data_IF_540834918347
#
_entry.id   IF_540834918347
#
_cell.length_a   1.000
_cell.length_b   1.000
_cell.length_c   1.000
_cell.angle_alpha   90.00
_cell.angle_beta   90.00
_cell.angle_gamma   90.00
#
_symmetry.space_group_name_H-M   'P 1'
#
loop_
_entity.id
_entity.type
_entity.pdbx_description
1 polymer ?
#
# COMPACT_ATOMS: atom_id res chain seq x y z
N UNK A 1 -49.86 -9.06 13.21
CA UNK A 1 -48.41 -9.41 13.81
C UNK A 1 -47.65 -10.31 12.90
N UNK A 2 -45.89 -10.52 13.01
CA UNK A 2 -44.82 -9.42 12.32
C UNK A 2 -44.63 -9.96 11.14
N UNK A 3 -44.24 -9.03 10.34
CA UNK A 3 -43.56 -8.72 8.91
C UNK A 3 -42.11 -9.36 8.84
N UNK A 4 -41.69 -10.40 8.10
CA UNK A 4 -40.16 -10.77 7.52
C UNK A 4 -39.50 -9.80 7.26
N UNK A 5 -38.41 -9.85 7.74
CA UNK A 5 -37.18 -9.03 7.61
C UNK A 5 -36.07 -9.15 6.91
N UNK A 6 -36.47 -7.73 5.87
CA UNK A 6 -35.21 -8.05 4.30
C UNK A 6 -33.65 -8.22 4.43
N UNK A 7 -33.63 -9.40 3.38
CA UNK A 7 -32.25 -8.95 3.17
C UNK A 7 -31.09 -7.84 3.55
N UNK A 8 -30.37 -7.80 4.20
CA UNK A 8 -29.63 -6.75 4.21
C UNK A 8 -28.08 -7.38 2.96
N UNK A 9 -27.82 -6.54 2.30
CA UNK A 9 -26.74 -6.64 0.86
C UNK A 9 -25.20 -6.42 2.11
N UNK A 10 -24.46 -7.31 1.84
CA UNK A 10 -23.28 -7.54 2.95
C UNK A 10 -22.18 -6.21 1.75
N UNK A 11 -21.84 -5.04 2.47
CA UNK A 11 -20.76 -4.37 2.18
C UNK A 11 -19.66 -4.65 2.20
N UNK A 12 -18.90 -5.31 2.54
CA UNK A 12 -17.99 -6.56 2.49
C UNK A 12 -17.53 -6.67 1.28
N UNK A 13 -18.25 -6.70 0.03
CA UNK A 13 -17.56 -7.39 -1.29
C UNK A 13 -16.82 -5.40 -2.03
N UNK A 14 -17.22 -4.51 -1.27
CA UNK A 14 -17.03 -3.53 -2.00
C UNK A 14 -14.87 -3.24 -1.44
N UNK A 15 -14.64 -3.86 -0.85
CA UNK A 15 -12.85 -3.35 -0.38
C UNK A 15 -12.45 -4.15 -1.30
N UNK A 16 -12.35 -5.68 -1.56
CA UNK A 16 -12.25 -6.17 -2.44
C UNK A 16 -11.74 -5.75 -3.97
N UNK A 17 -12.18 -4.77 -4.22
CA UNK A 17 -11.94 -4.20 -5.76
C UNK A 17 -11.22 -3.11 -5.94
N UNK A 18 -10.74 -2.44 -4.23
CA UNK A 18 -9.99 -0.32 -4.55
C UNK A 18 -9.04 -0.61 -4.50
N UNK A 19 -7.95 -1.42 -3.63
CA UNK A 19 -6.78 -1.37 -3.80
C UNK A 19 -5.67 -2.16 -4.58
N UNK A 20 -5.95 -3.41 -4.59
CA UNK A 20 -5.36 -4.51 -5.62
C UNK A 20 -5.63 -4.44 -6.68
N UNK A 21 -7.32 -4.23 -7.07
CA UNK A 21 -7.96 -4.25 -8.03
C UNK A 21 -8.10 -3.35 -9.44
N UNK A 22 -7.88 -1.56 -9.19
CA UNK A 22 -8.24 -1.35 -10.15
C UNK A 22 -6.77 -0.73 -11.25
N UNK A 23 -5.67 -1.10 -10.61
CA UNK A 23 -4.96 -0.82 -11.42
C UNK A 23 -4.65 -2.13 -12.45
N UNK A 24 -4.88 -3.51 -11.66
CA UNK A 24 -4.67 -4.48 -12.39
C UNK A 24 -5.96 -4.92 -13.57
N UNK A 25 -7.34 -3.61 -13.02
CA UNK A 25 -8.19 -4.03 -13.92
C UNK A 25 -8.04 -3.34 -15.09
N UNK A 26 -7.18 -2.25 -14.94
CA UNK A 26 -7.32 -1.13 -16.19
C UNK A 26 -5.96 -1.07 -16.90
N UNK A 27 -5.01 -2.14 -16.64
CA UNK A 27 -4.40 -2.66 -17.47
C UNK A 27 -4.75 -3.93 -18.42
N UNK A 28 -5.32 -4.61 -17.54
CA UNK A 28 -5.84 -5.66 -18.26
C UNK A 28 -7.15 -5.13 -19.42
N UNK A 29 -7.97 -3.83 -19.17
CA UNK A 29 -8.89 -3.25 -20.41
C UNK A 29 -8.22 -2.55 -21.35
N UNK A 30 -6.84 -2.22 -20.90
CA UNK A 30 -6.13 -1.58 -22.13
C UNK A 30 -5.37 -1.86 -22.95
N UNK A 31 -5.22 -3.29 -22.18
CA UNK A 31 -4.74 -4.40 -23.48
C UNK A 31 -5.60 -5.33 -24.26
N UNK A 32 -6.84 -5.28 -23.99
CA UNK A 32 -7.78 -5.75 -24.30
C UNK A 32 -8.91 -4.93 -26.03
N UNK A 33 -7.96 -3.39 -25.61
CA UNK A 33 -9.02 -2.60 -26.39
C UNK A 33 -7.78 -2.05 -27.63
N UNK A 34 -6.51 -2.81 -27.61
CA UNK A 34 -5.67 -2.71 -28.59
C UNK A 34 -6.17 -3.68 -30.10
N UNK A 35 -6.85 -4.66 -29.91
CA UNK A 35 -7.65 -5.14 -30.37
C UNK A 35 -9.00 -5.92 -31.09
N UNK A 36 -9.68 -4.16 -30.86
CA UNK A 36 -10.80 -3.57 -31.00
C UNK A 36 -11.54 -2.35 -31.46
N UNK A 37 -10.56 -1.92 -31.96
CA UNK A 37 -10.40 -0.62 -32.24
C UNK A 37 -10.69 -0.53 -34.03
N UNK A 38 -10.87 -1.50 -34.66
CA UNK A 38 -11.25 -1.26 -36.21
C UNK A 38 -12.69 -1.92 -36.65
N UNK A 39 -13.59 -0.79 -36.28
CA UNK A 39 -14.79 -0.96 -36.95
C UNK A 39 -15.84 -0.01 -35.84
N UNK A 40 -16.04 0.51 -36.05
CA UNK A 40 -17.29 1.68 -36.45
C UNK A 40 -17.43 3.45 -36.28
N UNK A 41 -17.30 3.70 -37.25
CA UNK A 41 -18.18 5.40 -37.83
C UNK A 41 -19.17 5.47 -36.92
N UNK A 42 -19.67 6.51 -36.39
CA UNK A 42 -21.45 7.11 -36.72
C UNK A 42 -21.91 7.97 -35.52
N UNK A 43 -22.06 8.96 -35.69
CA UNK A 43 -23.21 10.30 -35.76
C UNK A 43 -24.25 10.42 -34.10
N UNK A 44 -24.27 11.56 -33.47
CA UNK A 44 -25.14 12.14 -32.59
C UNK A 44 -26.24 12.32 -33.62
N UNK A 45 -27.05 13.31 -32.86
CA UNK A 45 -27.66 13.59 -31.54
C UNK A 45 -28.85 13.15 -30.86
N UNK A 46 -29.14 13.77 -30.14
CA UNK A 46 -30.41 14.57 -29.29
C UNK A 46 -31.76 13.78 -28.56
N UNK A 47 -32.37 14.05 -27.56
CA UNK A 47 -33.91 14.67 -27.34
C UNK A 47 -33.83 14.42 -26.11
N UNK A 48 -34.64 15.83 -25.58
CA UNK A 48 -34.64 16.32 -24.14
C UNK A 48 -36.18 15.56 -24.00
N UNK A 49 -36.85 15.71 -23.14
CA UNK A 49 -38.22 15.08 -22.67
C UNK A 49 -38.45 16.20 -21.41
N UNK A 50 -39.57 16.75 -20.89
CA UNK A 50 -40.21 17.10 -20.27
C UNK A 50 -41.31 17.15 -19.55
N UNK A 51 -41.68 17.01 -17.82
CA UNK A 51 -42.26 17.52 -17.44
C UNK A 51 -42.97 16.19 -16.18
N UNK A 52 -43.06 16.58 -15.18
CA UNK A 52 -44.07 16.72 -14.07
C UNK A 52 -45.03 15.06 -13.51
N UNK A 53 -44.59 15.64 -12.04
CA UNK A 53 -45.46 15.21 -11.21
C UNK A 53 -45.35 15.28 -10.03
N UNK A 54 -45.68 16.73 -8.88
CA UNK A 54 -45.70 16.87 -7.76
C UNK A 54 -46.00 15.44 -6.23
N UNK A 55 -45.03 15.49 -5.35
CA UNK A 55 -45.24 14.97 -4.44
C UNK A 55 -44.51 15.95 -3.57
N UNK A 56 -45.11 15.93 -2.01
CA UNK A 56 -43.95 17.09 -0.90
C UNK A 56 -42.81 16.29 -0.78
N UNK A 57 -41.75 16.01 -1.08
CA UNK A 57 -40.71 15.22 -0.75
C UNK A 57 -40.36 15.72 0.52
N UNK A 58 -41.18 15.14 1.59
CA UNK A 58 -39.93 14.97 2.91
C UNK A 58 -38.84 15.19 2.68
N UNK A 59 -38.15 16.30 2.56
CA UNK A 59 -36.92 16.54 2.68
C UNK A 59 -36.14 15.97 4.36
N UNK A 60 -36.04 14.49 4.47
CA UNK A 60 -34.81 13.70 5.65
C UNK A 60 -33.93 14.50 4.73
N UNK A 61 -33.68 15.80 5.21
CA UNK A 61 -32.11 16.24 5.58
C UNK A 61 -31.86 15.41 6.59
N UNK A 62 -31.08 14.06 6.31
CA UNK A 62 -30.11 13.74 6.80
C UNK A 62 -28.78 14.75 6.48
N UNK A 63 -28.55 15.20 7.54
CA UNK A 63 -27.15 15.35 7.96
C UNK A 63 -26.33 14.85 7.54
N UNK A 64 -25.44 14.61 6.21
CA UNK A 64 -24.64 14.18 6.08
C UNK A 64 -23.36 14.95 6.57
N UNK A 65 -23.40 15.06 8.06
CA UNK A 65 -21.58 15.50 8.22
C UNK A 65 -21.03 15.54 7.25
N UNK A 66 -20.25 16.15 6.87
CA UNK A 66 -19.11 16.59 5.71
C UNK A 66 -17.78 16.44 6.93
N UNK A 67 -17.63 15.26 7.21
CA UNK A 67 -16.42 15.22 8.03
C UNK A 67 -15.37 15.89 7.52
N UNK A 68 -14.85 16.88 8.49
CA UNK A 68 -13.83 17.81 7.76
C UNK A 68 -12.75 16.40 7.87
N UNK A 69 -11.39 17.18 7.06
CA UNK A 69 -10.17 16.16 7.28
C UNK A 69 -9.48 15.82 8.27
N UNK A 70 -9.73 17.00 9.12
CA UNK A 70 -8.88 16.25 10.62
C UNK A 70 -9.76 15.94 11.59
N UNK A 71 -10.97 15.79 11.40
CA UNK A 71 -11.82 14.78 11.95
C UNK A 71 -11.67 13.09 11.43
N UNK A 72 -11.40 13.12 10.00
CA UNK A 72 -11.80 10.92 9.93
C UNK A 72 -10.26 11.02 10.15
N UNK A 73 -8.98 12.14 10.09
CA UNK A 73 -7.98 11.86 10.12
C UNK A 73 -7.72 11.11 11.68
N UNK A 74 -8.29 11.86 12.45
CA UNK A 74 -8.21 11.85 14.25
C UNK A 74 -8.81 10.88 14.52
N UNK A 75 -10.06 9.95 13.96
CA UNK A 75 -10.82 8.96 14.61
C UNK A 75 -10.12 7.88 13.33
N UNK A 76 -9.41 7.87 12.41
CA UNK A 76 -8.37 6.82 11.98
C UNK A 76 -7.11 6.80 12.99
N UNK A 77 -6.39 7.93 13.25
CA UNK A 77 -5.50 7.63 14.43
C UNK A 77 -5.96 6.65 15.24
N UNK A 78 -7.04 7.03 15.82
CA UNK A 78 -7.69 6.60 17.25
C UNK A 78 -7.81 5.07 17.39
N UNK A 79 -8.31 4.56 16.19
CA UNK A 79 -7.92 2.91 15.46
C UNK A 79 -6.75 2.90 15.79
N UNK A 80 -5.80 3.41 15.70
CA UNK A 80 -4.55 2.66 15.32
C UNK A 80 -3.88 2.51 16.69
N UNK A 81 -4.11 3.28 17.71
CA UNK A 81 -3.51 3.43 19.27
C UNK A 81 -3.56 1.88 19.38
N UNK A 82 -4.51 0.76 19.30
CA UNK A 82 -4.96 -0.43 19.89
C UNK A 82 -4.23 -1.46 18.89
N UNK A 83 -3.59 -1.31 17.75
CA UNK A 83 -3.07 -1.78 16.82
C UNK A 83 -1.49 -2.01 16.77
N UNK A 84 -1.05 -0.77 16.88
CA UNK A 84 0.66 0.00 17.02
C UNK A 84 0.62 1.32 17.74
N UNK A 85 1.27 1.15 18.99
CA UNK A 85 1.15 2.13 20.03
C UNK A 85 2.10 3.18 19.15
N UNK A 86 3.23 2.48 18.85
CA UNK A 86 4.67 3.35 18.10
C UNK A 86 4.39 4.32 16.98
N UNK A 87 3.33 3.54 16.09
CA UNK A 87 2.88 4.05 15.25
C UNK A 87 2.04 4.90 15.24
N UNK A 88 1.04 4.94 16.30
CA UNK A 88 0.25 6.41 16.48
C UNK A 88 0.91 6.77 17.10
N UNK A 89 2.05 6.90 18.05
CA UNK A 89 2.73 8.42 18.86
C UNK A 89 3.55 8.42 17.44
N UNK A 90 3.92 8.43 16.44
CA UNK A 90 5.00 8.99 15.71
C UNK A 90 3.78 9.79 14.66
N UNK A 91 2.51 9.20 14.05
CA UNK A 91 1.94 9.75 13.38
C UNK A 91 0.99 11.12 13.95
N UNK A 92 0.67 10.94 15.50
CA UNK A 92 -0.10 12.07 16.27
C UNK A 92 0.91 13.09 16.57
N UNK A 93 2.32 12.65 16.77
CA UNK A 93 3.39 14.10 16.42
C UNK A 93 3.60 14.81 15.16
N UNK A 94 3.53 14.08 14.24
CA UNK A 94 3.20 15.02 12.77
C UNK A 94 2.95 16.03 12.44
N UNK A 95 3.39 16.90 11.98
CA UNK A 95 2.92 18.15 11.53
C UNK A 95 1.86 18.25 10.23
N UNK A 96 0.61 18.64 10.53
CA UNK A 96 0.17 19.52 9.61
C UNK A 96 0.77 20.56 8.44
N UNK A 97 1.14 19.80 7.41
CA UNK A 97 1.58 20.85 6.33
C UNK A 97 3.21 21.48 6.63
N UNK A 98 3.69 21.16 8.06
CA UNK A 98 4.94 21.11 8.38
C UNK A 98 5.90 20.02 8.96
N UNK A 99 7.20 20.10 8.76
CA UNK A 99 8.18 18.98 9.12
C UNK A 99 7.82 19.39 11.09
N UNK A 100 7.69 17.85 11.61
CA UNK A 100 7.57 18.10 13.05
C UNK A 100 8.59 16.89 14.00
N UNK A 101 9.57 16.74 14.62
CA UNK A 101 10.11 15.93 15.06
C UNK A 101 8.88 15.09 15.64
N UNK A 102 9.57 14.04 15.03
CA UNK A 102 8.83 12.51 15.95
C UNK A 102 9.58 11.64 16.60
N UNK A 103 10.65 11.84 16.46
CA UNK A 103 12.16 11.10 16.81
C UNK A 103 13.63 11.52 16.86
N UNK A 104 14.40 11.59 17.90
CA UNK A 104 15.33 11.54 17.91
C UNK A 104 15.88 10.41 19.01
N UNK A 105 17.36 10.09 18.19
CA UNK A 105 18.12 8.92 19.09
C UNK A 105 19.18 9.27 18.79
N UNK A 106 20.16 9.50 20.09
CA UNK A 106 21.69 9.78 20.26
C UNK A 106 22.11 8.19 20.94
N UNK A 107 23.67 8.05 19.78
CA UNK A 107 23.99 7.03 20.10
C UNK A 107 25.68 7.57 20.56
N UNK A 108 25.59 8.71 21.55
CA UNK A 108 26.66 9.40 21.40
C UNK A 108 27.43 10.17 20.72
N UNK A 109 28.17 9.10 19.35
CA UNK A 109 28.65 10.07 18.51
C UNK A 109 27.66 10.29 17.41
N UNK A 110 26.53 10.10 17.40
CA UNK A 110 25.75 10.34 16.15
C UNK A 110 24.30 10.65 16.97
N UNK A 111 23.78 11.75 16.44
CA UNK A 111 22.21 11.82 16.81
C UNK A 111 21.27 11.90 15.44
N UNK A 112 20.40 11.02 15.12
CA UNK A 112 19.61 10.99 14.42
C UNK A 112 18.38 11.04 14.37
N UNK A 113 17.75 12.47 13.65
CA UNK A 113 16.60 12.83 14.19
C UNK A 113 15.50 12.44 12.45
N UNK A 114 14.02 11.92 13.22
CA UNK A 114 13.23 11.97 11.97
C UNK A 114 12.00 13.02 12.44
N UNK A 115 11.83 13.54 11.17
CA UNK A 115 10.83 14.70 10.87
C UNK A 115 9.40 14.15 10.07
N UNK A 116 8.68 14.58 10.24
CA UNK A 116 7.12 13.84 9.90
C UNK A 116 6.35 15.36 9.26
N UNK A 117 6.13 14.97 8.27
CA UNK A 117 5.22 15.75 7.38
C UNK A 117 3.63 14.71 7.34
N UNK A 118 2.74 15.53 7.69
CA UNK A 118 0.90 15.15 6.87
C UNK A 118 0.75 16.22 6.34
N UNK A 119 0.29 15.84 5.19
CA UNK A 119 -0.19 16.97 4.26
C UNK A 119 -1.51 16.04 3.18
N UNK A 120 -2.56 16.79 2.96
CA UNK A 120 -3.33 16.54 1.78
C UNK A 120 -2.98 16.69 0.60
N UNK A 121 -3.29 15.96 -0.49
CA UNK A 121 -2.34 15.75 -2.00
C UNK A 121 -3.53 15.00 -2.48
N UNK A 122 -3.54 15.29 -3.92
CA UNK A 122 -4.13 14.12 -4.80
C UNK A 122 -3.21 12.90 -4.79
N UNK A 123 -3.92 11.80 -5.01
CA UNK A 123 -3.02 10.49 -4.85
C UNK A 123 -3.91 10.06 -6.02
N UNK A 124 -3.07 8.88 -6.26
CA UNK A 124 -3.97 7.85 -7.39
C UNK A 124 -5.15 7.28 -6.91
N UNK A 125 -6.32 7.01 -7.75
CA UNK A 125 -7.50 6.56 -7.49
C UNK A 125 -7.27 5.51 -6.79
N UNK A 126 -7.54 4.88 -5.35
CA UNK A 126 -7.88 4.08 -4.31
C UNK A 126 -6.65 3.65 -3.91
N UNK A 127 -5.46 4.93 -3.63
CA UNK A 127 -4.91 5.57 -2.38
C UNK A 127 -5.26 6.65 -1.97
N UNK A 128 -5.19 6.41 -0.36
CA UNK A 128 -6.15 7.29 0.53
C UNK A 128 -4.44 7.53 1.35
N UNK A 129 -3.79 7.40 1.53
CA UNK A 129 -2.17 7.49 2.27
C UNK A 129 -1.44 7.02 1.09
N UNK A 130 0.01 8.30 1.56
CA UNK A 130 1.09 7.22 0.71
C UNK A 130 2.20 8.30 1.75
N UNK A 131 3.31 6.98 1.89
CA UNK A 131 4.51 7.42 2.71
C UNK A 131 5.73 8.09 1.61
N UNK A 132 6.35 8.80 1.58
CA UNK A 132 7.51 9.03 0.82
C UNK A 132 8.56 9.69 1.75
N UNK A 133 9.80 8.83 1.68
CA UNK A 133 11.72 8.96 2.45
C UNK A 133 11.64 10.79 1.25
N UNK A 134 11.97 11.85 1.70
CA UNK A 134 12.58 13.08 1.54
C UNK A 134 14.00 13.01 1.41
N UNK A 135 14.63 13.76 0.74
CA UNK A 135 16.15 14.24 0.92
C UNK A 135 16.74 13.86 2.26
N UNK A 136 17.63 13.29 2.74
CA UNK A 136 18.34 13.69 3.97
C UNK A 136 19.15 14.82 3.77
N UNK A 137 18.80 15.13 4.95
CA UNK A 137 19.85 16.56 5.17
C UNK A 137 21.25 15.95 6.23
N UNK A 138 21.83 16.18 5.44
CA UNK A 138 23.61 15.83 5.81
C UNK A 138 24.53 17.16 6.02
N UNK A 139 23.94 18.06 6.39
CA UNK A 139 24.29 19.60 6.62
C UNK A 139 24.80 19.37 8.04
N UNK A 140 24.78 19.03 9.09
CA UNK A 140 25.89 18.19 9.83
C UNK A 140 25.68 16.55 9.57
N UNK A 141 26.62 15.68 9.41
CA UNK A 141 26.88 14.78 8.91
C UNK A 141 26.92 13.50 10.72
N UNK A 142 26.87 13.89 11.53
CA UNK A 142 26.98 13.69 12.94
C UNK A 142 25.57 14.02 13.63
N UNK A 143 24.53 14.99 12.92
CA UNK A 143 23.47 15.24 12.91
C UNK A 143 22.04 15.46 11.90
N UNK A 144 22.34 13.76 11.19
CA UNK A 144 21.27 14.12 9.97
C UNK A 144 19.91 14.55 10.35
N UNK A 145 18.99 15.01 9.44
CA UNK A 145 18.00 14.76 9.62
C UNK A 145 17.45 14.38 8.25
N UNK A 146 16.01 13.14 8.76
CA UNK A 146 15.55 12.25 7.46
C UNK A 146 14.15 12.98 7.48
N UNK A 147 13.96 14.19 7.10
CA UNK A 147 12.72 14.25 6.46
C UNK A 147 11.89 13.17 5.60
N UNK A 148 10.43 13.04 6.59
CA UNK A 148 9.32 12.31 5.68
C UNK A 148 8.26 12.86 5.02
N UNK A 149 7.38 12.32 4.41
CA UNK A 149 6.15 13.15 4.23
C UNK A 149 5.09 11.94 4.02
N UNK A 150 3.74 11.88 5.04
CA UNK A 150 2.78 11.16 4.26
C UNK A 150 1.93 11.82 3.42
N UNK A 151 1.08 11.76 2.46
CA UNK A 151 0.43 12.51 1.84
C UNK A 151 -0.97 11.77 1.71
N UNK A 152 -1.94 12.34 2.07
CA UNK A 152 -3.32 12.17 2.18
C UNK A 152 -4.25 12.57 1.28
N UNK A 153 -5.20 11.59 1.28
CA UNK A 153 -6.34 11.55 0.50
C UNK A 153 -7.62 11.18 1.19
N UNK A 154 -8.65 11.63 1.95
CA UNK A 154 -9.75 11.64 2.43
C UNK A 154 -10.64 10.67 1.76
N UNK A 155 -10.58 9.59 2.21
CA UNK A 155 -12.09 8.43 1.43
C UNK A 155 -13.01 9.27 1.77
N UNK A 156 -14.26 9.00 0.93
CA UNK A 156 -15.58 9.56 0.88
C UNK A 156 -16.81 8.56 1.41
N UNK A 157 -17.53 8.51 2.10
CA UNK A 157 -19.05 7.74 2.72
C UNK A 157 -18.67 6.52 3.94
N UNK A 158 -19.36 6.11 4.26
CA UNK A 158 -19.57 5.58 5.41
C UNK A 158 -18.50 4.76 6.32
N UNK A 159 -17.96 4.49 4.89
CA UNK A 159 -15.98 3.46 5.46
C UNK A 159 -14.98 4.01 5.21
N UNK A 160 -15.44 5.69 5.40
CA UNK A 160 -14.21 6.10 5.09
C UNK A 160 -12.71 6.56 6.36
N UNK A 161 -13.11 6.54 7.46
CA UNK A 161 -12.59 6.04 8.44
C UNK A 161 -11.88 4.86 8.83
N UNK A 162 -12.41 3.70 8.13
CA UNK A 162 -11.94 2.59 8.23
C UNK A 162 -10.77 2.48 6.82
N UNK A 163 -11.10 3.09 6.24
CA UNK A 163 -9.83 3.27 4.58
C UNK A 163 -9.12 3.79 4.95
N UNK A 164 -9.13 4.89 5.57
CA UNK A 164 -7.98 5.76 6.13
C UNK A 164 -6.91 5.33 6.64
N UNK A 165 -7.82 4.46 8.07
CA UNK A 165 -7.01 3.98 9.30
C UNK A 165 -6.12 2.76 8.53
N UNK A 166 -6.60 1.51 7.80
CA UNK A 166 -5.66 1.02 6.91
C UNK A 166 -4.82 1.60 6.29
N UNK A 167 -5.01 2.54 5.37
CA UNK A 167 -4.10 3.09 4.64
C UNK A 167 -2.67 3.76 5.54
N UNK A 168 -3.69 4.47 6.61
CA UNK A 168 -2.22 5.31 7.59
C UNK A 168 -1.87 3.84 8.27
N UNK A 169 -2.46 2.77 8.59
CA UNK A 169 -1.43 1.28 8.95
C UNK A 169 -0.55 1.30 8.42
N UNK A 170 -0.77 0.91 6.90
CA UNK A 170 0.44 0.66 5.62
C UNK A 170 2.07 1.24 5.14
N UNK A 171 1.46 2.39 5.04
CA UNK A 171 2.16 3.69 5.48
C UNK A 171 3.36 3.90 6.31
N UNK A 172 2.34 3.98 7.67
CA UNK A 172 2.94 3.95 9.09
C UNK A 172 4.13 2.65 9.04
N UNK A 173 3.83 1.41 8.40
CA UNK A 173 5.13 0.49 9.12
C UNK A 173 5.55 0.73 8.04
N UNK A 174 5.69 1.07 6.13
CA UNK A 174 6.91 0.99 5.94
C UNK A 174 7.65 2.70 6.62
N UNK A 175 7.10 3.60 6.82
CA UNK A 175 7.52 4.71 7.95
C UNK A 175 8.80 3.83 8.75
N UNK A 176 7.54 3.40 10.17
CA UNK A 176 8.53 2.37 10.68
C UNK A 176 10.10 1.60 10.68
N UNK A 177 9.72 0.47 9.11
CA UNK A 177 10.66 0.08 8.64
C UNK A 177 12.11 0.97 8.44
N UNK A 178 11.70 2.02 7.84
CA UNK A 178 12.69 3.20 7.27
C UNK A 178 13.43 4.29 8.61
N UNK A 179 12.40 4.11 9.29
CA UNK A 179 13.25 4.43 10.74
C UNK A 179 14.19 3.55 11.58
N UNK A 180 14.26 1.83 11.28
CA UNK A 180 14.55 1.13 11.36
C UNK A 180 15.98 0.87 10.99
N UNK A 181 15.75 1.22 9.70
CA UNK A 181 17.00 1.22 9.04
C UNK A 181 18.08 1.78 9.05
N UNK A 182 17.68 3.33 9.61
CA UNK A 182 18.27 4.03 9.59
C UNK A 182 18.90 4.85 11.64
N UNK A 183 18.70 3.84 12.03
CA UNK A 183 18.98 3.55 14.01
C UNK A 183 20.00 2.61 13.83
N UNK A 184 21.01 3.10 15.07
CA UNK A 184 22.58 2.00 14.92
C UNK A 184 21.35 0.69 16.09
N UNK A 185 19.87 1.07 16.55
CA UNK A 185 19.43 -0.18 17.11
C UNK A 185 17.82 0.32 16.83
N UNK A 186 17.03 -0.88 16.22
CA UNK A 186 15.49 -1.01 15.54
C UNK A 186 14.44 -0.29 17.20
N UNK A 187 13.76 0.29 16.78
CA UNK A 187 12.74 1.19 17.75
C UNK A 187 11.37 0.12 17.51
N UNK A 188 11.44 -0.56 16.62
CA UNK A 188 9.99 -1.49 16.07
C UNK A 188 10.68 -2.60 15.90
N UNK A 189 8.90 -3.52 15.72
CA UNK A 189 9.96 -5.07 15.62
C UNK A 189 9.63 -5.27 14.13
N UNK A 190 9.27 -4.45 12.90
CA UNK A 190 8.79 -4.02 11.76
C UNK A 190 10.17 -4.82 11.05
N UNK A 191 11.33 -3.82 10.99
CA UNK A 191 12.58 -4.04 10.89
C UNK A 191 13.26 -5.53 10.94
N UNK A 192 13.33 -5.82 11.75
CA UNK A 192 13.70 -7.52 12.34
C UNK A 192 12.82 -8.61 11.32
N UNK A 193 11.18 -8.06 11.69
CA UNK A 193 10.53 -9.12 10.76
C UNK A 193 10.64 -9.26 9.67
N UNK A 194 10.80 -7.66 8.99
CA UNK A 194 10.82 -7.83 7.59
C UNK A 194 12.42 -8.57 7.08
N UNK A 195 13.12 -8.74 7.72
CA UNK A 195 14.97 -9.19 7.85
C UNK A 195 14.50 -10.68 7.87
N UNK A 196 13.07 -11.63 8.52
CA UNK A 196 13.12 -12.64 8.10
C UNK A 196 12.51 -13.12 7.03
N UNK A 197 11.52 -12.48 6.54
CA UNK A 197 10.88 -12.60 5.39
C UNK A 197 11.34 -12.06 4.11
N UNK A 198 12.84 -11.81 4.01
CA UNK A 198 13.19 -11.51 3.39
C UNK A 198 14.52 -12.77 3.09
N UNK A 199 14.94 -13.25 4.22
CA UNK A 199 15.98 -14.21 4.23
C UNK A 199 15.17 -15.73 3.66
N UNK A 200 13.89 -15.81 4.50
CA UNK A 200 13.05 -16.91 3.95
C UNK A 200 12.91 -17.20 2.29
N UNK A 201 12.68 -15.61 1.76
CA UNK A 201 12.36 -15.85 -0.02
C UNK A 201 13.44 -16.14 -0.56
N UNK A 202 15.25 -15.14 -0.36
CA UNK A 202 16.06 -15.61 -0.73
C UNK A 202 16.61 -17.01 -0.58
N UNK A 203 16.76 -17.56 0.10
CA UNK A 203 16.79 -19.16 1.06
C UNK A 203 15.98 -20.08 -0.22
N UNK A 204 15.10 -19.74 -0.36
CA UNK A 204 14.19 -20.03 -1.09
C UNK A 204 14.64 -20.89 -2.91
N UNK A 205 14.23 -21.94 -3.33
CA UNK A 205 14.97 -22.17 -5.12
C UNK A 205 14.90 -21.34 -5.87
N UNK A 206 13.04 -20.62 -5.52
CA UNK A 206 12.78 -19.68 -6.71
C UNK A 206 12.95 -18.85 -7.09
N UNK A 207 14.11 -18.23 -5.81
CA UNK A 207 14.69 -16.69 -5.94
C UNK A 207 15.34 -16.45 -6.83
N UNK A 208 16.00 -17.28 -7.24
CA UNK A 208 17.36 -17.30 -8.52
C UNK A 208 16.30 -16.91 -9.83
N UNK A 209 15.34 -18.26 -9.80
CA UNK A 209 14.87 -18.16 -10.76
C UNK A 209 13.63 -17.12 -11.33
N UNK A 210 13.13 -16.33 -10.46
CA UNK A 210 12.61 -15.01 -10.69
C UNK A 210 12.89 -14.41 -11.85
N UNK A 211 14.40 -14.27 -10.85
CA UNK A 211 15.39 -12.92 -11.24
C UNK A 211 15.09 -13.01 -13.22
N UNK A 212 16.15 -14.46 -13.35
CA UNK A 212 16.25 -14.71 -14.36
C UNK A 212 15.34 -14.42 -15.28
N UNK A 213 13.97 -14.73 -14.65
CA UNK A 213 12.66 -14.93 -15.70
C UNK A 213 12.19 -13.04 -16.26
N UNK A 214 12.45 -12.46 -14.79
CA UNK A 214 12.33 -11.29 -14.79
C UNK A 214 12.97 -10.33 -16.31
N UNK A 215 14.49 -10.67 -15.84
CA UNK A 215 15.58 -10.34 -16.30
C UNK A 215 15.50 -10.98 -17.82
N UNK A 216 14.88 -11.87 -18.26
CA UNK A 216 14.36 -12.35 -20.17
C UNK A 216 12.98 -11.60 -20.81
N UNK A 217 12.07 -11.43 -19.71
CA UNK A 217 11.01 -10.46 -20.10
C UNK A 217 11.80 -9.22 -20.71
N UNK A 218 12.25 -8.59 -19.38
CA UNK A 218 12.34 -7.60 -19.69
C UNK A 218 13.24 -7.23 -21.18
N UNK A 219 14.62 -8.29 -21.77
CA UNK A 219 14.87 -8.14 -22.68
C UNK A 219 14.30 -8.54 -23.94
N UNK A 220 12.62 -9.02 -23.86
CA UNK A 220 11.90 -9.25 -24.87
C UNK A 220 11.08 -8.13 -25.15
N UNK A 221 11.12 -7.11 -23.30
CA UNK A 221 10.28 -6.05 -23.88
C UNK A 221 10.80 -4.70 -22.97
N UNK A 222 11.94 -4.50 -23.98
CA UNK A 222 12.44 -3.30 -23.23
C UNK A 222 12.21 -2.31 -22.93
N UNK A 223 12.28 -1.48 -21.78
CA UNK A 223 12.01 -0.14 -21.38
C UNK A 223 11.79 0.29 -22.79
N UNK A 224 10.91 1.51 -22.63
CA UNK A 224 10.72 2.72 -23.59
C UNK A 224 11.83 3.90 -23.76
N UNK A 225 12.47 3.62 -22.86
CA UNK A 225 14.20 4.54 -23.17
C UNK A 225 15.03 4.16 -22.22
N UNK A 226 16.09 3.44 -23.01
CA UNK A 226 17.42 3.61 -22.86
C UNK A 226 17.60 1.90 -22.07
N UNK A 227 17.75 1.00 -22.82
CA UNK A 227 18.21 -0.48 -21.86
C UNK A 227 19.38 -0.17 -20.40
N UNK A 228 18.78 -0.03 -19.73
CA UNK A 228 19.78 0.06 -18.26
C UNK A 228 20.98 -1.69 -18.96
N UNK A 229 22.28 -1.70 -18.45
CA UNK A 229 23.12 -2.59 -18.29
C UNK A 229 22.53 -3.85 -17.92
N UNK A 230 23.13 -4.38 -18.30
CA UNK A 230 22.19 -6.16 -17.30
C UNK A 230 22.71 -6.46 -16.10
N UNK A 231 23.81 -6.13 -15.62
CA UNK A 231 25.11 -5.62 -14.52
C UNK A 231 23.71 -4.54 -13.33
N UNK A 232 23.41 -3.82 -14.01
CA UNK A 232 22.73 -3.19 -13.18
C UNK A 232 21.08 -3.07 -13.43
N UNK A 233 20.90 -4.31 -13.83
CA UNK A 233 19.32 -4.72 -13.93
C UNK A 233 19.61 -5.55 -12.91
N UNK A 234 19.80 -6.16 -13.27
CA UNK A 234 19.80 -8.02 -11.61
C UNK A 234 19.82 -7.07 -10.45
N UNK A 235 20.51 -6.57 -10.06
CA UNK A 235 20.67 -5.53 -9.18
C UNK A 235 19.64 -4.64 -8.85
N UNK A 236 18.97 -4.21 -9.73
CA UNK A 236 17.69 -3.37 -9.49
C UNK A 236 16.60 -4.20 -9.48
N UNK A 237 16.32 -5.20 -10.17
CA UNK A 237 15.71 -6.36 -9.80
C UNK A 237 15.34 -7.13 -8.49
N UNK A 238 16.42 -7.32 -8.07
CA UNK A 238 16.77 -7.91 -6.70
C UNK A 238 16.08 -6.63 -5.84
N UNK A 239 16.53 -5.52 -6.00
CA UNK A 239 15.85 -4.73 -5.22
C UNK A 239 14.25 -4.46 -5.07
N UNK A 240 13.74 -4.66 -6.27
CA UNK A 240 12.25 -4.83 -6.98
C UNK A 240 11.85 -5.54 -6.53
N UNK A 241 12.20 -6.92 -6.33
CA UNK A 241 11.89 -8.12 -5.30
C UNK A 241 12.29 -8.05 -3.54
N UNK A 242 13.12 -7.15 -3.27
CA UNK A 242 12.68 -7.03 -1.76
C UNK A 242 11.84 -6.20 -1.65
N UNK A 243 11.49 -5.29 -2.54
CA UNK A 243 10.27 -4.29 -2.07
C UNK A 243 8.82 -4.95 -2.52
N UNK A 244 8.68 -5.73 -3.28
CA UNK A 244 7.71 -6.82 -3.12
C UNK A 244 7.64 -7.83 -1.96
N UNK A 245 8.50 -8.38 -1.32
CA UNK A 245 8.53 -9.22 -0.32
C UNK A 245 8.19 -7.69 0.83
N UNK A 246 8.70 -6.93 0.97
CA UNK A 246 7.83 -5.80 1.84
C UNK A 246 6.81 -5.56 1.92
N UNK A 247 6.24 -5.69 0.58
CA UNK A 247 4.81 -5.42 1.07
C UNK A 247 4.13 -6.63 1.05
N UNK A 248 4.49 -7.73 0.95
CA UNK A 248 4.05 -8.86 1.43
C UNK A 248 3.59 -9.05 2.82
N UNK A 249 5.18 -8.62 3.66
CA UNK A 249 5.08 -8.15 5.23
C UNK A 249 4.12 -7.59 5.47
N UNK A 250 3.83 -6.68 4.63
CA UNK A 250 2.41 -5.50 5.33
C UNK A 250 1.32 -5.40 5.47
N UNK A 251 0.78 -6.91 3.91
CA UNK A 251 -0.85 -6.99 3.99
C UNK A 251 -0.62 -8.14 5.31
N UNK A 252 0.70 -8.93 5.54
CA UNK A 252 0.33 -10.11 6.47
C UNK A 252 0.16 -9.28 8.16
N UNK A 253 0.36 -8.27 8.04
CA UNK A 253 0.35 -7.73 9.23
C UNK A 253 -0.98 -7.17 9.25
N UNK A 254 -1.41 -6.36 8.29
CA UNK A 254 -3.12 -5.77 7.94
C UNK A 254 -3.73 -7.44 8.11
N UNK A 255 -3.88 -8.19 8.14
CA UNK A 255 -4.31 -9.39 7.68
C UNK A 255 -4.64 -10.21 9.46
N UNK A 256 -3.00 -9.85 10.53
CA UNK A 256 -2.93 -10.13 11.38
C UNK A 256 -3.93 -9.25 12.61
N UNK A 257 -4.32 -8.13 11.92
CA UNK A 257 -4.68 -7.11 12.83
C UNK A 257 -6.14 -7.02 12.36
N UNK A 258 -6.64 -7.79 11.23
CA UNK A 258 -8.10 -7.70 10.80
C UNK A 258 -8.65 -6.62 10.36
N UNK A 259 -7.86 -5.68 9.83
CA UNK A 259 -7.54 -4.12 8.91
C UNK A 259 -8.34 -4.40 8.02
N UNK A 260 -8.43 -5.73 7.02
CA UNK A 260 -8.56 -6.30 5.60
C UNK A 260 -8.72 -8.25 5.53
N UNK A 261 -9.19 -8.14 4.27
CA UNK A 261 -9.30 -9.71 4.12
C UNK A 261 -7.82 -10.11 3.55
N UNK A 262 -7.39 -9.13 2.87
CA UNK A 262 -6.58 -9.01 2.03
C UNK A 262 -6.21 -9.89 0.47
N UNK A 263 -5.53 -9.73 -0.68
CA UNK A 263 -5.55 -9.99 -2.02
C UNK A 263 -4.72 -11.81 -1.53
N UNK A 264 -5.18 -13.08 -2.30
CA UNK A 264 -4.30 -14.15 -2.29
C UNK A 264 -2.89 -14.08 -2.72
N UNK A 265 -1.94 -14.99 -2.37
CA UNK A 265 -0.06 -14.06 -2.53
C UNK A 265 -0.13 -14.38 -4.03
N UNK A 266 -1.24 -15.29 -5.13
CA UNK A 266 -0.58 -14.83 -6.52
C UNK A 266 -0.83 -13.73 -6.86
N UNK A 267 -2.52 -13.86 -6.03
CA UNK A 267 -3.08 -11.57 -6.69
C UNK A 267 -2.09 -10.78 -6.17
N UNK A 268 -1.45 -11.21 -4.80
CA UNK A 268 -0.10 -10.06 -4.50
C UNK A 268 0.57 -9.75 -5.81
N UNK A 269 1.54 -10.80 -5.91
CA UNK A 269 2.67 -11.09 -6.60
C UNK A 269 2.15 -10.76 -7.99
N UNK A 270 1.39 -11.06 -9.01
CA UNK A 270 0.75 -10.40 -10.10
C UNK A 270 0.62 -8.94 -9.87
N UNK A 271 0.06 -8.51 -8.74
CA UNK A 271 -0.23 -6.85 -9.01
C UNK A 271 1.46 -5.73 -9.03
N UNK A 272 1.94 -6.80 -7.90
CA UNK A 272 3.23 -5.57 -7.87
C UNK A 272 3.91 -5.93 -8.79
N UNK A 273 4.24 -7.32 -9.74
CA UNK A 273 4.98 -7.88 -10.55
C UNK A 273 4.63 -6.56 -11.75
N UNK A 274 3.36 -6.80 -12.13
CA UNK A 274 2.93 -5.67 -13.23
C UNK A 274 3.10 -4.01 -13.11
N UNK A 275 3.30 -4.05 -11.63
CA UNK A 275 3.13 -2.51 -10.97
C UNK A 275 4.36 -1.89 -11.31
N UNK A 276 5.51 -2.60 -11.13
CA UNK A 276 7.00 -2.64 -11.15
C UNK A 276 7.32 -2.56 -12.36
N UNK A 277 6.75 -3.16 -13.55
CA UNK A 277 7.34 -3.85 -14.52
C UNK A 277 7.02 -2.45 -15.47
N UNK A 278 5.29 -1.45 -15.04
CA UNK A 278 4.95 -0.95 -16.06
C UNK A 278 5.23 0.22 -15.25
N UNK A 279 6.30 0.70 -14.06
CA UNK A 279 6.76 2.13 -13.41
C UNK A 279 8.31 1.88 -13.88
N UNK A 280 8.51 1.16 -14.62
CA UNK A 280 10.06 0.90 -15.52
C UNK A 280 9.86 1.65 -17.10
N UNK A 281 8.25 1.63 -17.37
CA UNK A 281 8.15 0.97 -18.78
C UNK A 281 8.08 0.25 -19.78
N UNK A 282 8.22 -0.98 -18.69
CA UNK A 282 8.01 -2.31 -19.80
C UNK A 282 6.52 -2.48 -19.96
N UNK A 283 6.31 -3.10 -21.27
CA UNK A 283 5.01 -3.27 -21.95
C UNK A 283 4.46 -4.76 -20.79
N UNK A 284 3.50 -4.51 -20.90
CA UNK A 284 2.93 -5.71 -20.22
C UNK A 284 2.25 -6.78 -21.44
N UNK A 285 2.63 -8.15 -21.69
CA UNK A 285 2.17 -9.46 -22.37
C UNK A 285 2.25 -9.82 -21.81
N UNK A 286 0.58 -10.74 -21.06
CA UNK A 286 -0.02 -11.25 -19.79
C UNK A 286 0.55 -12.39 -20.01
N UNK A 287 0.45 -12.99 -21.26
CA UNK A 287 0.65 -14.51 -21.88
C UNK A 287 1.99 -15.04 -22.72
N UNK A 288 3.05 -14.17 -21.77
CA UNK A 288 4.20 -14.59 -21.91
C UNK A 288 4.32 -15.16 -20.61
N UNK A 289 5.60 -16.22 -20.94
CA UNK A 289 5.97 -17.76 -20.17
C UNK A 289 6.72 -16.69 -19.03
N UNK A 290 7.94 -16.22 -19.65
CA UNK A 290 8.98 -15.50 -18.92
C UNK A 290 8.04 -14.20 -17.73
N UNK A 291 7.09 -13.85 -17.91
CA UNK A 291 6.24 -13.13 -16.90
C UNK A 291 5.47 -14.22 -16.45
N UNK A 292 4.79 -15.16 -16.99
CA UNK A 292 4.19 -16.03 -16.03
C UNK A 292 4.56 -16.58 -14.68
N UNK A 293 6.38 -17.15 -14.93
CA UNK A 293 6.88 -17.72 -15.03
C UNK A 293 7.47 -17.14 -13.14
N UNK A 294 7.84 -15.39 -13.33
CA UNK A 294 8.19 -14.44 -12.97
C UNK A 294 7.19 -14.58 -11.39
N UNK A 295 5.64 -14.35 -11.79
CA UNK A 295 4.54 -14.29 -11.01
C UNK A 295 4.71 -15.50 -10.37
N UNK A 296 4.74 -16.89 -10.88
CA UNK A 296 4.37 -18.28 -10.09
C UNK A 296 5.59 -18.17 -9.27
N UNK A 297 6.65 -17.96 -9.40
CA UNK A 297 7.94 -17.81 -8.63
C UNK A 297 7.58 -16.96 -7.63
N UNK A 298 7.43 -15.69 -7.40
CA UNK A 298 7.00 -14.93 -6.71
C UNK A 298 6.07 -15.38 -5.83
N UNK A 299 4.78 -16.30 -6.34
CA UNK A 299 4.24 -16.49 -5.65
C UNK A 299 4.21 -18.04 -4.66
N UNK A 300 5.48 -18.70 -4.98
CA UNK A 300 5.85 -19.49 -4.18
C UNK A 300 7.20 -19.02 -3.17
N UNK A 301 7.27 -18.10 -3.26
CA UNK A 301 8.40 -17.13 -1.97
C UNK A 301 7.28 -17.04 -1.21
N UNK A 302 6.29 -16.21 -1.30
CA UNK A 302 5.33 -16.00 -0.69
C UNK A 302 4.49 -17.10 0.52
N UNK A 303 4.41 -18.24 -0.50
CA UNK A 303 3.55 -19.42 0.35
C UNK A 303 4.95 -20.13 1.01
N UNK A 304 6.14 -19.93 0.63
CA UNK A 304 7.28 -20.38 1.54
C UNK A 304 7.43 -19.53 2.69
N UNK A 305 7.22 -18.32 2.62
CA UNK A 305 7.14 -16.96 3.71
C UNK A 305 5.94 -17.55 4.61
N UNK A 306 4.46 -17.90 4.72
CA UNK A 306 4.07 -18.20 5.24
C UNK A 306 3.54 -19.19 5.82
N UNK A 307 3.96 -20.34 5.17
CA UNK A 307 4.53 -21.90 5.71
C UNK A 307 5.64 -21.56 7.03
N UNK A 308 6.84 -20.75 7.05
CA UNK A 308 7.89 -20.66 7.76
C UNK A 308 7.47 -19.39 9.07
N UNK A 309 6.62 -19.01 8.87
CA UNK A 309 6.31 -17.48 9.64
C UNK A 309 5.39 -18.10 10.37
N UNK A 310 4.48 -18.92 9.82
CA UNK A 310 2.84 -19.15 10.72
C UNK A 310 2.61 -17.90 11.04
N UNK A 311 0.65 -18.35 11.33
CA UNK A 311 -0.01 -16.93 10.79
C UNK A 311 -0.40 -16.40 12.44
N UNK A 312 1.04 -16.26 13.06
CA UNK A 312 1.26 -15.59 14.56
C UNK A 312 1.01 -14.09 14.07
N UNK A 313 0.23 -13.34 14.73
CA UNK A 313 0.03 -11.94 14.81
C UNK A 313 1.55 -11.75 15.89
N UNK A 314 2.84 -10.66 15.51
CA UNK A 314 3.34 -10.08 16.57
C UNK A 314 3.09 -9.47 17.34
N UNK A 315 2.72 -9.29 18.79
CA UNK A 315 2.69 -8.73 19.57
C UNK A 315 3.00 -6.99 19.84
N UNK A 316 2.38 -5.89 19.38
CA UNK A 316 2.32 -5.08 19.89
C UNK A 316 2.68 -4.66 21.25
N UNK A 317 3.44 -5.20 22.27
CA UNK A 317 3.60 -5.26 23.31
C UNK A 317 3.43 -4.23 23.93
N UNK A 318 2.07 -3.93 25.08
CA UNK A 318 1.62 -3.22 26.13
C UNK A 318 0.74 -3.52 26.45
N UNK A 319 0.65 -4.42 27.53
CA UNK A 319 0.17 -4.45 28.49
C UNK A 319 0.72 -4.40 29.59
N UNK A 320 0.35 -2.70 30.23
CA UNK A 320 0.28 -2.52 31.16
C UNK A 320 -0.24 -3.42 32.43
N UNK A 321 0.72 -3.97 33.20
CA UNK A 321 0.49 -4.55 34.45
C UNK A 321 0.18 -3.78 35.26
N UNK A 322 -1.19 -4.45 35.83
CA UNK A 322 -2.03 -3.89 36.75
C UNK A 322 -1.07 -4.62 38.00
N UNK A 323 -0.87 -4.00 39.19
CA UNK A 323 -0.68 -5.00 40.53
C UNK A 323 0.29 -4.47 41.42
N UNK A 324 -0.02 -4.36 42.99
CA UNK A 324 -1.29 -4.69 43.27
C UNK A 324 -0.87 -3.15 44.38
#
# INVERSE_FOLDING_TARGET
MPLTQGHSANPILHLQRTIGNQTIQRILRSAGQETSEENRFGSSPDRTIRQKTGQPVIQMEEARQTATFPVVYTQALDRLQNIDAALHRHLQRAGWDTYQQILSVSSGVRNVTFHLRIREGSLPPGLFARFTRERVDYSDPTNPIYPMTITLTVPSGPTAVDELALALYHEGVHMLIYIDQNLPSPQSPHGAALDRYLTIARGHQSYASVLDSLVRYIQAFPPSAGAASFPTLQSALTGILNAIIEEKYLYDQEQAHQLGSGPTNGQLARGYIIEKLTAMGVRIAPTDQDLVDAIQGVTALFDAIDAQTGSQPQPGGGKAGSGP
#
